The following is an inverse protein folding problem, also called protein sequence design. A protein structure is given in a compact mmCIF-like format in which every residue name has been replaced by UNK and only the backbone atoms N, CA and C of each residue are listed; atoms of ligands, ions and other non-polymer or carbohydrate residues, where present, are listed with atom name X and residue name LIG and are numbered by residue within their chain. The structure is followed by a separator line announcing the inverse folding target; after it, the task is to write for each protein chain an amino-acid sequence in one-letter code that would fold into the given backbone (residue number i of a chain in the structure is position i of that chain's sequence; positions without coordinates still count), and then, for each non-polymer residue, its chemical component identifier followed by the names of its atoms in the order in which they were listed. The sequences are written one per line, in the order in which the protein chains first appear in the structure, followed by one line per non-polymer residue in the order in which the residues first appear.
data_IF_452244526599
#
_entry.id   IF_452244526599
#
_cell.length_a   1.000
_cell.length_b   1.000
_cell.length_c   1.000
_cell.angle_alpha   90.00
_cell.angle_beta   90.00
_cell.angle_gamma   90.00
#
_symmetry.space_group_name_H-M   'P 1'
#
loop_
_entity.id
_entity.type
_entity.pdbx_description
1 polymer ?
#
# COMPACT_ATOMS: atom_id res chain seq x y z
N UNK A 1 -14.32 14.91 0.90
CA UNK A 1 -13.23 15.03 1.99
C UNK A 1 -12.05 16.01 1.00
N UNK A 2 -11.68 16.56 2.12
CA UNK A 2 -10.42 17.08 1.71
C UNK A 2 -8.55 16.38 1.95
N UNK A 3 -8.04 16.34 0.99
CA UNK A 3 -7.22 15.66 1.33
C UNK A 3 -5.42 16.07 1.18
N UNK A 4 -5.89 17.25 0.50
CA UNK A 4 -4.58 17.54 0.44
C UNK A 4 -3.22 18.09 1.87
N UNK A 5 -3.77 17.55 3.01
CA UNK A 5 -3.34 18.15 4.29
C UNK A 5 -2.06 16.52 3.90
N UNK A 6 -2.37 15.49 3.32
CA UNK A 6 -1.40 14.23 3.44
C UNK A 6 -0.31 14.84 2.59
N UNK A 7 -0.39 16.32 1.52
CA UNK A 7 0.22 16.26 0.96
C UNK A 7 0.81 17.73 0.78
N UNK A 8 0.74 17.97 1.91
CA UNK A 8 1.25 19.47 2.29
C UNK A 8 3.06 19.29 2.37
N UNK A 9 3.85 17.65 3.36
CA UNK A 9 5.18 17.79 3.15
C UNK A 9 5.66 17.21 1.70
N UNK A 10 5.42 16.69 1.44
CA UNK A 10 5.74 15.98 -0.23
C UNK A 10 4.66 15.68 -1.12
N UNK A 11 4.73 15.50 -2.61
CA UNK A 11 3.95 14.84 -3.48
C UNK A 11 3.78 13.50 -2.78
N UNK A 12 4.53 12.98 -2.79
CA UNK A 12 3.47 11.56 -2.52
C UNK A 12 4.32 10.76 -1.19
N UNK A 13 3.90 10.42 -0.40
CA UNK A 13 3.53 9.34 0.27
C UNK A 13 3.73 8.32 0.57
N UNK A 14 4.25 7.61 1.09
CA UNK A 14 4.58 6.21 1.67
C UNK A 14 3.38 5.14 2.36
N UNK A 15 3.08 4.35 1.56
CA UNK A 15 1.80 3.67 1.95
C UNK A 15 2.34 2.01 2.25
N UNK A 16 1.22 1.43 3.49
CA UNK A 16 1.87 0.05 3.93
C UNK A 16 0.57 -0.48 3.59
N UNK A 17 0.43 -2.01 2.52
CA UNK A 17 -0.36 -3.08 2.78
C UNK A 17 -0.52 -3.54 3.68
N UNK A 18 -1.20 -4.08 4.87
CA UNK A 18 -1.77 -4.33 6.05
C UNK A 18 -2.52 -5.74 5.69
N UNK A 19 -2.66 -7.08 6.02
CA UNK A 19 -4.00 -7.81 6.30
C UNK A 19 -4.80 -7.36 7.23
N UNK A 20 -5.80 -7.61 6.89
CA UNK A 20 -7.35 -7.17 7.92
C UNK A 20 -6.82 -7.67 9.33
N UNK A 21 -6.75 -9.18 8.66
CA UNK A 21 -7.28 -10.33 9.87
C UNK A 21 -5.43 -11.01 10.71
N UNK A 22 -4.45 -10.87 9.89
CA UNK A 22 -3.70 -11.36 10.33
C UNK A 22 -2.49 -10.49 10.92
N UNK A 23 -2.62 -9.23 10.32
CA UNK A 23 -1.73 -7.95 10.59
C UNK A 23 -0.39 -8.25 9.49
N UNK A 24 -0.37 -9.13 9.10
CA UNK A 24 0.78 -9.31 7.85
C UNK A 24 0.88 -7.99 6.88
N UNK A 25 2.38 -7.47 6.96
CA UNK A 25 2.49 -6.26 6.01
C UNK A 25 3.10 -6.97 4.45
N UNK A 26 2.14 -6.79 3.50
CA UNK A 26 2.38 -7.47 2.16
C UNK A 26 3.06 -6.32 1.10
N UNK A 27 3.33 -5.02 1.12
CA UNK A 27 3.72 -4.21 0.71
C UNK A 27 4.38 -2.90 0.93
N UNK A 28 5.06 -2.26 0.42
CA UNK A 28 4.87 -0.41 0.39
C UNK A 28 4.86 0.13 -0.58
N UNK A 29 3.96 1.24 -0.43
CA UNK A 29 4.45 1.40 -2.41
C UNK A 29 3.97 3.37 -2.00
N UNK A 30 3.93 4.11 -2.93
CA UNK A 30 3.73 5.68 -2.61
C UNK A 30 2.60 5.82 -3.70
N UNK A 31 1.81 6.54 -2.73
CA UNK A 31 0.69 7.56 -3.88
C UNK A 31 0.52 8.87 -3.67
N UNK A 32 0.44 9.47 -4.84
CA UNK A 32 -0.01 10.66 -4.59
C UNK A 32 -1.82 11.02 -4.15
N UNK A 33 -2.33 12.25 -4.10
CA UNK A 33 -3.59 12.93 -3.72
C UNK A 33 -4.01 12.33 -4.89
N UNK A 34 -4.36 11.92 -5.87
CA UNK A 34 -5.14 11.34 -7.23
C UNK A 34 -4.98 9.79 -6.63
N UNK A 35 -4.05 9.10 -6.17
CA UNK A 35 -4.27 7.82 -6.01
C UNK A 35 -4.70 7.83 -4.74
N UNK A 36 -4.80 8.20 -3.91
CA UNK A 36 -5.10 7.77 -2.56
C UNK A 36 -6.89 8.20 -2.70
N UNK A 37 -7.20 9.26 -3.57
CA UNK A 37 -8.87 9.12 -4.05
C UNK A 37 -9.59 8.22 -4.83
N UNK A 38 -8.72 7.53 -5.69
CA UNK A 38 -9.04 6.24 -6.32
C UNK A 38 -9.16 5.02 -5.60
N UNK A 39 -8.35 5.47 -4.47
CA UNK A 39 -8.41 4.32 -3.66
C UNK A 39 -9.64 4.18 -2.85
N UNK A 40 -10.08 4.89 -1.99
CA UNK A 40 -10.85 5.67 -1.75
C UNK A 40 -12.89 5.38 -2.69
N UNK A 41 -12.25 5.67 -3.71
CA UNK A 41 -13.65 5.68 -4.50
C UNK A 41 -13.94 4.09 -5.58
N UNK A 42 -12.78 3.31 -5.18
CA UNK A 42 -12.78 2.16 -6.27
C UNK A 42 -12.71 1.02 -4.63
N UNK A 43 -12.13 0.75 -3.58
CA UNK A 43 -12.26 -0.22 -2.75
C UNK A 43 -11.18 -0.64 -3.03
N UNK A 44 -10.27 -0.53 -4.05
CA UNK A 44 -8.55 -1.27 -4.53
C UNK A 44 -7.97 -0.60 -4.05
N UNK A 45 -6.17 -1.12 -3.74
CA UNK A 45 -5.38 -0.34 -3.68
C UNK A 45 -4.71 0.31 -5.54
N UNK A 46 -4.83 1.36 -5.01
CA UNK A 46 -3.90 2.39 -5.86
C UNK A 46 -2.57 3.17 -5.21
N UNK A 47 -1.62 3.28 -6.28
CA UNK A 47 -0.48 3.93 -6.18
C UNK A 47 -0.07 4.78 -7.24
N UNK A 48 1.14 5.56 -7.14
CA UNK A 48 1.44 6.04 -8.12
C UNK A 48 3.23 5.86 -8.36
N UNK A 49 3.40 5.05 -9.77
CA UNK A 49 5.01 4.68 -9.41
C UNK A 49 6.01 5.61 -10.23
N UNK A 50 6.89 5.86 -9.22
CA UNK A 50 7.80 6.74 -9.09
C UNK A 50 8.52 6.75 -10.41
N UNK A 51 8.86 5.44 -11.02
CA UNK A 51 9.70 4.96 -12.35
C UNK A 51 8.95 5.40 -13.34
N UNK A 52 7.90 5.18 -13.35
CA UNK A 52 6.74 5.24 -14.59
C UNK A 52 6.16 6.56 -14.42
N UNK A 53 6.16 7.13 -13.50
CA UNK A 53 5.11 8.77 -13.35
C UNK A 53 3.99 8.71 -13.61
N UNK A 54 3.33 7.44 -13.08
CA UNK A 54 2.19 6.97 -13.46
C UNK A 54 1.14 6.54 -12.63
N UNK A 55 -0.14 6.68 -12.65
CA UNK A 55 -0.39 5.77 -11.37
C UNK A 55 -1.18 4.48 -11.93
N UNK A 56 -1.04 3.37 -11.04
CA UNK A 56 -1.68 1.94 -11.11
C UNK A 56 -1.79 1.72 -10.11
N UNK A 57 -3.32 0.81 -10.36
CA UNK A 57 -4.25 -0.05 -9.55
C UNK A 57 -3.06 -1.56 -9.37
N UNK A 58 -3.26 -1.91 -7.76
CA UNK A 58 -1.85 -3.48 -7.55
C UNK A 58 -3.32 -4.28 -7.92
N UNK A 59 -2.53 -5.55 -8.77
CA UNK A 59 -3.35 -6.02 -9.71
C UNK A 59 -4.35 -5.79 -11.11
N UNK A 60 -4.03 -4.60 -11.54
CA UNK A 60 -4.24 -4.13 -13.26
C UNK A 60 -3.54 -5.47 -13.79
N UNK A 61 -2.45 -5.80 -13.91
CA UNK A 61 -2.25 -7.13 -15.09
C UNK A 61 -2.48 -8.23 -14.08
N UNK A 62 -1.83 -8.52 -12.81
CA UNK A 62 -2.13 -10.26 -12.59
C UNK A 62 -3.33 -10.04 -12.42
N UNK A 63 -4.53 -9.53 -11.62
CA UNK A 63 -5.57 -9.68 -11.25
C UNK A 63 -5.96 -10.11 -10.01
N UNK A 64 -4.82 -9.61 -9.06
CA UNK A 64 -3.88 -10.24 -7.69
C UNK A 64 -4.66 -8.90 -6.93
N UNK A 65 -5.58 -8.34 -7.01
CA UNK A 65 -6.34 -6.67 -6.40
C UNK A 65 -6.31 -6.49 -4.96
N UNK A 66 -5.76 -6.26 -4.27
CA UNK A 66 -5.56 -5.63 -2.70
C UNK A 66 -7.14 -5.02 -2.39
N UNK A 67 -8.16 -5.44 -2.00
CA UNK A 67 -9.21 -4.94 -1.36
C UNK A 67 -9.30 -4.17 -0.37
N UNK A 68 -9.46 -2.86 0.06
CA UNK A 68 -9.35 -1.85 0.47
C UNK A 68 -10.60 -1.53 1.72
N UNK A 69 -9.90 -2.12 3.00
CA UNK A 69 -11.17 -2.33 4.02
C UNK A 69 -11.25 -0.45 4.49
N UNK A 70 -10.22 -0.54 4.76
CA UNK A 70 -10.06 0.77 5.75
C UNK A 70 -8.36 1.95 5.43
N UNK A 71 -8.67 3.03 5.30
CA UNK A 71 -7.00 3.61 5.48
C UNK A 71 -6.96 4.52 6.73
N UNK A 72 -5.82 4.23 7.42
CA UNK A 72 -4.92 4.85 8.10
C UNK A 72 -4.09 5.77 8.29
N UNK A 73 -4.04 7.02 8.47
CA UNK A 73 -2.95 7.45 9.00
C UNK A 73 -2.76 8.04 10.26
N UNK A 74 -0.82 8.41 9.82
CA UNK A 74 -0.17 8.46 11.06
C UNK A 74 -0.14 9.50 11.60
N UNK A 75 0.32 9.98 13.17
CA UNK A 75 0.13 11.17 13.85
C UNK A 75 0.63 12.48 13.32
N UNK A 76 1.48 12.43 12.45
CA UNK A 76 1.32 13.58 11.51
C UNK A 76 1.41 13.69 10.09
N UNK A 77 0.20 12.86 9.72
CA UNK A 77 -0.35 12.68 8.36
C UNK A 77 0.29 12.63 6.88
N UNK A 78 1.60 11.81 7.36
CA UNK A 78 2.46 11.52 6.06
C UNK A 78 2.77 10.33 5.40
N UNK A 79 2.15 9.13 6.05
CA UNK A 79 2.47 7.82 6.03
C UNK A 79 0.99 7.10 6.12
N UNK A 80 0.64 6.22 5.48
CA UNK A 80 -0.77 5.73 5.34
C UNK A 80 -0.29 4.30 5.68
N UNK A 81 -1.68 3.93 5.80
CA UNK A 81 -1.96 2.20 5.92
C UNK A 81 -2.89 1.94 5.29
N UNK A 82 -3.13 0.86 4.05
CA UNK A 82 -4.17 0.32 3.31
C UNK A 82 -4.38 -0.77 4.00
N UNK A 83 -5.31 -1.14 4.94
CA UNK A 83 -6.15 -2.56 5.37
C UNK A 83 -6.79 -3.17 4.70
N UNK A 84 -6.69 -4.28 4.00
CA UNK A 84 -7.76 -4.72 3.76
C UNK A 84 -6.99 -6.39 3.17
N UNK A 85 -7.29 -7.01 2.70
CA UNK A 85 -7.51 -8.66 1.76
C UNK A 85 -7.34 -8.75 0.72
N UNK A 86 -6.13 -8.86 0.06
CA UNK A 86 -5.44 -9.17 -1.36
C UNK A 86 -6.11 -10.71 -1.87
N UNK A 87 -6.33 -10.68 -3.19
CA UNK A 87 -7.19 -11.63 -3.84
C UNK A 87 -6.52 -12.53 -3.67
N UNK A 88 -4.97 -12.60 -4.37
CA UNK A 88 -3.87 -13.80 -4.22
C UNK A 88 -2.01 -13.20 -3.96
N UNK A 89 -1.75 -13.75 -4.42
CA UNK A 89 -0.34 -13.25 -3.86
C UNK A 89 0.19 -11.96 -4.09
N UNK A 90 0.76 -11.11 -3.30
CA UNK A 90 1.01 -9.77 -3.30
C UNK A 90 2.20 -9.43 -4.37
N UNK A 91 3.60 -9.99 -3.82
CA UNK A 91 4.74 -9.70 -4.49
C UNK A 91 4.53 -10.65 -6.14
N UNK A 92 5.43 -9.71 -7.14
CA UNK A 92 5.13 -10.39 -8.99
C UNK A 92 5.78 -11.17 -9.15
N UNK A 93 6.56 -11.95 -7.58
CA UNK A 93 7.22 -12.80 -8.08
C UNK A 93 6.78 -14.49 -7.38
N UNK A 94 4.75 -14.04 -6.99
CA UNK A 94 4.32 -14.93 -6.38
C UNK A 94 4.61 -15.11 -5.28
N UNK A 95 5.01 -14.79 -4.04
CA UNK A 95 5.20 -14.63 -2.83
C UNK A 95 3.95 -14.02 -2.38
N UNK A 96 3.61 -14.02 -1.06
CA UNK A 96 2.31 -13.73 0.02
C UNK A 96 2.68 -12.26 -0.24
N UNK A 97 3.66 -12.09 0.45
CA UNK A 97 4.28 -11.00 0.74
C UNK A 97 5.35 -10.60 0.30
N UNK A 98 6.02 -9.22 0.16
CA UNK A 98 6.96 -8.53 -0.71
C UNK A 98 8.23 -9.05 -0.27
N UNK A 99 8.05 -9.22 1.38
CA UNK A 99 8.57 -9.22 2.85
C UNK A 99 9.21 -10.23 3.16
N UNK A 100 9.25 -11.45 2.41
CA UNK A 100 9.94 -12.46 2.66
C UNK A 100 11.58 -13.20 2.75
N UNK A 101 12.23 -11.84 2.50
CA UNK A 101 13.51 -12.08 2.87
C UNK A 101 14.17 -11.99 3.98
N UNK A 102 14.72 -12.43 5.45
CA UNK A 102 15.14 -12.19 5.94
C UNK A 102 16.69 -11.38 6.34
N UNK A 103 16.97 -10.36 6.61
CA UNK A 103 18.03 -9.35 6.20
C UNK A 103 19.19 -9.76 7.77
N UNK A 104 17.76 -9.78 8.71
CA UNK A 104 18.60 -10.37 10.44
C UNK A 104 17.67 -10.46 10.82
N UNK A 105 18.31 -11.14 12.27
CA UNK A 105 17.21 -12.08 13.40
C UNK A 105 18.32 -11.93 14.39
N UNK A 106 17.94 -11.72 15.59
CA UNK A 106 18.80 -11.42 16.83
C UNK A 106 18.79 -13.58 16.96
N UNK A 107 19.41 -13.84 17.66
CA UNK A 107 20.21 -14.70 18.39
C UNK A 107 18.86 -14.73 19.43
N UNK A 108 18.43 -15.93 20.12
CA UNK A 108 17.62 -15.89 21.45
C UNK A 108 18.64 -16.73 21.93
N UNK A 109 19.18 -17.52 21.90
CA UNK A 109 20.05 -17.96 22.99
C UNK A 109 20.65 -17.42 24.60
#
# INVERSE_FOLDING_TARGET
MDLSKFFEKAPLIPVVCQDERSGEVHMLGYANEQALQLTMDTGTAWFFSRSRQKLWNKGETSGNFIFVKKILSDCDDDTLIYVGTPKGPVCHTGHRTCFFTTLWEKDEK
#
